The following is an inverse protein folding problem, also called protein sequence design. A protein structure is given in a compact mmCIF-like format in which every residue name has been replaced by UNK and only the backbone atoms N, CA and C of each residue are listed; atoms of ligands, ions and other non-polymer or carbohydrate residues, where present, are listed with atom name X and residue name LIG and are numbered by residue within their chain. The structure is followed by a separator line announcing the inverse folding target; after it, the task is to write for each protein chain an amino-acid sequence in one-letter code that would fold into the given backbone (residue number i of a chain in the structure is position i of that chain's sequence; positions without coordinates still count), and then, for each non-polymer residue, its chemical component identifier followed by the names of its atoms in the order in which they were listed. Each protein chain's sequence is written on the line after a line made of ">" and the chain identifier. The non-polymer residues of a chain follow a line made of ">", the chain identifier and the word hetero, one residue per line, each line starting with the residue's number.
data_IF_511591656394
#
_entry.id   IF_511591656394
#
_cell.length_a   1.000
_cell.length_b   1.000
_cell.length_c   1.000
_cell.angle_alpha   90.00
_cell.angle_beta   90.00
_cell.angle_gamma   90.00
#
_symmetry.space_group_name_H-M   'P 1'
#
loop_
_entity.id
_entity.type
_entity.pdbx_description
1 polymer ?
#
# COMPACT_ATOMS: atom_id res chain seq x y z
N UNK A 1 4.91 7.51 12.26
CA UNK A 1 4.07 6.63 13.49
C UNK A 1 2.55 6.26 13.17
N UNK A 2 2.38 5.03 14.25
CA UNK A 2 0.52 4.40 13.74
C UNK A 2 0.29 5.84 14.66
N UNK A 3 -1.17 6.27 13.95
CA UNK A 3 -1.71 7.08 15.26
C UNK A 3 -3.47 6.83 15.01
N UNK A 4 -3.87 6.72 15.91
CA UNK A 4 -5.26 6.30 15.92
C UNK A 4 -5.71 7.18 15.04
N UNK A 5 -6.80 6.47 14.69
CA UNK A 5 -8.13 7.22 13.30
C UNK A 5 -8.28 8.37 14.04
N UNK A 6 -8.83 8.62 15.67
CA UNK A 6 -9.21 9.59 16.33
C UNK A 6 -8.68 10.80 16.37
N UNK A 7 -6.77 10.45 16.34
CA UNK A 7 -5.93 11.19 16.40
C UNK A 7 -5.30 12.05 15.41
N UNK A 8 -5.77 11.68 14.20
CA UNK A 8 -5.04 11.52 12.60
C UNK A 8 -5.62 13.22 12.17
N UNK A 9 -4.26 13.62 12.36
CA UNK A 9 -4.76 15.37 11.88
C UNK A 9 -3.54 14.93 10.47
N UNK A 10 -4.67 15.20 9.44
CA UNK A 10 -4.20 15.52 7.79
C UNK A 10 -2.67 16.57 7.43
N UNK A 11 -1.36 15.95 7.57
CA UNK A 11 -0.44 16.60 7.28
C UNK A 11 -0.33 17.77 6.05
N UNK A 12 0.67 18.56 6.36
CA UNK A 12 0.48 19.65 5.29
C UNK A 12 1.64 18.90 4.33
N UNK A 13 0.92 18.40 2.62
CA UNK A 13 1.91 17.66 1.95
C UNK A 13 2.12 18.62 0.80
N UNK A 14 3.56 19.19 1.02
CA UNK A 14 4.37 19.64 0.17
C UNK A 14 4.87 18.62 -1.34
N UNK A 15 4.61 19.06 -1.89
CA UNK A 15 4.76 18.62 -3.65
C UNK A 15 6.02 19.13 -3.46
N UNK A 16 7.40 18.58 -3.86
CA UNK A 16 8.70 18.97 -4.93
C UNK A 16 8.15 19.25 -5.65
N UNK A 17 9.27 19.99 -6.31
CA UNK A 17 8.95 20.25 -7.77
C UNK A 17 9.34 19.33 -9.06
N UNK A 18 10.34 18.48 -8.36
CA UNK A 18 11.04 17.50 -9.23
C UNK A 18 11.98 16.10 -8.29
N UNK A 19 12.29 15.52 -8.54
CA UNK A 19 13.40 14.55 -7.74
C UNK A 19 13.16 13.06 -8.43
N UNK A 20 13.57 12.08 -8.11
CA UNK A 20 13.73 10.67 -8.14
C UNK A 20 12.11 10.37 -7.44
N UNK A 21 12.46 9.15 -8.08
CA UNK A 21 11.04 7.80 -7.71
C UNK A 21 12.15 6.96 -6.72
N UNK A 22 12.33 7.24 -5.18
CA UNK A 22 12.96 6.53 -4.29
C UNK A 22 12.06 5.24 -4.20
N UNK A 23 11.21 4.79 -4.46
CA UNK A 23 10.26 3.73 -4.23
C UNK A 23 11.29 2.51 -3.19
N UNK A 24 12.01 2.70 -3.36
CA UNK A 24 12.77 0.96 -2.27
C UNK A 24 13.56 1.66 -0.94
N UNK A 25 13.67 3.17 -1.16
CA UNK A 25 13.75 3.34 0.26
C UNK A 25 12.40 3.67 1.19
N UNK A 26 11.67 4.28 0.52
CA UNK A 26 10.22 4.66 0.99
C UNK A 26 9.45 2.54 1.79
N UNK A 27 9.52 1.64 0.74
CA UNK A 27 9.36 0.34 1.47
C UNK A 27 10.77 0.45 2.23
N UNK A 28 11.80 0.45 2.48
CA UNK A 28 12.68 0.05 3.54
C UNK A 28 12.04 1.00 4.77
N UNK A 29 11.58 2.28 4.42
CA UNK A 29 10.86 3.08 5.51
C UNK A 29 10.02 2.40 6.57
N UNK A 30 8.61 2.03 5.47
CA UNK A 30 7.71 1.08 5.77
C UNK A 30 8.27 0.25 6.72
N UNK A 31 9.14 -1.04 6.29
CA UNK A 31 9.31 -2.23 7.24
C UNK A 31 10.26 -1.87 8.21
N UNK A 32 10.66 -0.72 8.48
CA UNK A 32 10.88 0.32 9.86
C UNK A 32 10.04 0.22 10.48
N UNK A 33 9.01 0.82 10.24
CA UNK A 33 7.84 1.29 11.15
C UNK A 33 7.02 -0.13 11.06
N UNK A 34 6.74 -0.86 10.50
CA UNK A 34 6.20 -2.31 10.67
C UNK A 34 7.09 -2.63 11.81
N UNK A 35 8.16 -2.97 11.72
CA UNK A 35 8.94 -3.52 12.58
C UNK A 35 8.86 -2.97 14.25
N UNK A 36 9.14 -1.94 14.47
CA UNK A 36 8.92 -1.53 15.16
C UNK A 36 7.38 -0.73 15.90
N UNK A 37 6.31 -0.86 15.34
CA UNK A 37 4.99 -0.13 15.53
C UNK A 37 4.25 -1.07 16.22
N UNK A 38 3.96 -2.12 14.72
CA UNK A 38 2.93 -3.28 15.07
C UNK A 38 3.65 -4.21 15.71
N UNK A 39 2.98 -4.68 16.91
CA UNK A 39 2.59 -5.24 18.15
C UNK A 39 2.32 -6.69 17.57
N UNK A 40 3.28 -7.66 17.91
CA UNK A 40 3.29 -9.40 17.72
C UNK A 40 2.23 -9.68 18.87
N UNK A 41 1.24 -10.82 18.36
CA UNK A 41 0.82 -11.49 18.92
C UNK A 41 1.96 -12.21 20.34
N UNK A 42 1.64 -12.17 21.36
CA UNK A 42 2.26 -13.23 22.56
C UNK A 42 1.53 -13.98 23.30
N UNK A 43 2.13 -15.26 23.94
CA UNK A 43 0.91 -15.86 24.93
C UNK A 43 0.23 -15.04 25.92
N UNK A 44 0.28 -13.95 26.31
CA UNK A 44 -0.16 -13.48 27.35
C UNK A 44 -0.61 -12.13 26.60
N UNK A 45 -0.79 -11.66 25.34
CA UNK A 45 -1.14 -10.20 24.79
C UNK A 45 -1.59 -10.61 23.17
N UNK A 46 -2.79 -10.38 22.79
CA UNK A 46 -3.11 -10.02 21.12
C UNK A 46 -2.38 -8.90 21.02
N UNK A 47 -1.69 -9.35 19.50
CA UNK A 47 -1.50 -8.27 18.66
C UNK A 47 -1.76 -7.44 18.00
N UNK A 48 -1.54 -6.69 17.62
CA UNK A 48 -2.02 -5.65 16.37
C UNK A 48 -2.84 -6.68 15.16
N UNK A 49 -3.48 -6.10 14.48
CA UNK A 49 -3.84 -6.56 13.19
C UNK A 49 -3.16 -6.35 12.15
N UNK A 50 -2.80 -7.25 11.46
CA UNK A 50 -1.71 -7.29 10.13
C UNK A 50 -2.31 -6.20 9.28
N UNK A 51 -1.26 -5.43 9.16
CA UNK A 51 -1.10 -4.29 8.23
C UNK A 51 -1.55 -4.33 6.57
N UNK A 52 -2.36 -3.21 6.47
CA UNK A 52 -2.54 -3.46 4.67
C UNK A 52 -1.51 -2.33 3.73
N UNK A 53 -0.95 -2.45 3.21
CA UNK A 53 0.13 -1.69 2.70
C UNK A 53 -0.47 -1.09 1.24
N UNK A 54 -0.46 0.20 1.01
CA UNK A 54 -1.21 0.78 0.06
C UNK A 54 0.13 1.67 -0.84
N UNK A 55 0.43 0.89 -1.81
CA UNK A 55 1.72 2.00 -2.45
C UNK A 55 1.19 2.59 -4.05
N UNK A 56 0.96 4.13 -4.34
CA UNK A 56 0.59 4.60 -5.25
C UNK A 56 1.73 5.52 -6.40
N UNK A 57 2.23 4.88 -7.48
CA UNK A 57 3.45 5.42 -7.92
C UNK A 57 3.39 5.99 -9.46
N UNK A 58 3.59 7.14 -9.49
CA UNK A 58 3.58 7.88 -11.54
C UNK A 58 4.93 7.01 -12.20
N UNK A 59 5.93 6.60 -11.79
CA UNK A 59 6.95 6.20 -12.15
C UNK A 59 7.36 4.70 -11.80
N UNK A 60 8.73 4.68 -12.62
CA UNK A 60 9.45 3.37 -12.01
C UNK A 60 10.32 3.95 -11.19
N UNK A 61 10.80 3.06 -10.23
CA UNK A 61 11.88 3.23 -9.30
C UNK A 61 13.16 3.12 -9.59
N UNK A 62 13.39 4.54 -9.19
CA UNK A 62 15.07 5.33 -9.47
C UNK A 62 16.07 4.45 -8.66
N UNK A 63 15.96 4.13 -7.29
CA UNK A 63 16.65 3.37 -6.56
C UNK A 63 16.27 1.74 -6.87
N UNK A 64 16.59 1.60 -8.35
CA UNK A 64 15.95 -0.40 -8.44
C UNK A 64 16.79 -1.33 -8.22
N UNK A 65 18.14 -1.13 -7.46
CA UNK A 65 18.47 -2.12 -6.94
C UNK A 65 18.15 -2.26 -4.85
N UNK A 66 18.00 -1.40 -4.56
CA UNK A 66 17.07 -1.06 -3.07
C UNK A 66 15.78 -2.08 -3.18
N UNK A 67 15.36 -1.29 -4.66
CA UNK A 67 13.93 -1.86 -4.65
C UNK A 67 13.28 -2.83 -4.52
N UNK A 68 14.84 -3.87 -5.73
CA UNK A 68 14.28 -5.16 -5.36
C UNK A 68 14.60 -5.99 -4.37
N UNK A 69 15.76 -5.37 -3.11
CA UNK A 69 16.02 -6.28 -1.94
C UNK A 69 14.59 -5.83 -0.99
N UNK A 70 14.13 -5.17 -1.28
CA UNK A 70 13.04 -4.92 -0.47
C UNK A 70 11.87 -5.20 -1.13
N UNK A 71 11.64 -5.58 -1.77
CA UNK A 71 10.52 -6.99 -2.34
C UNK A 71 10.59 -7.89 -1.15
N UNK A 72 12.07 -8.46 -1.14
CA UNK A 72 11.92 -9.78 -0.47
C UNK A 72 11.65 -9.44 1.09
N UNK A 73 12.13 -8.30 1.39
CA UNK A 73 12.03 -7.88 3.11
C UNK A 73 10.73 -7.62 3.10
N UNK A 74 9.65 -6.87 2.06
CA UNK A 74 8.31 -6.89 2.31
C UNK A 74 7.46 -8.20 2.49
N UNK A 75 8.01 -9.39 1.61
CA UNK A 75 7.73 -10.68 1.85
C UNK A 75 7.49 -10.70 3.18
N UNK A 76 9.04 -10.54 3.81
CA UNK A 76 9.12 -11.48 5.37
C UNK A 76 8.24 -10.97 6.32
N UNK A 77 7.63 -9.64 5.94
CA UNK A 77 6.83 -9.15 7.15
C UNK A 77 5.21 -9.74 6.99
N UNK A 78 4.49 -9.46 8.14
CA UNK A 78 2.84 -10.33 8.19
C UNK A 78 2.31 -9.33 7.74
N UNK A 79 2.40 -8.52 6.43
CA UNK A 79 1.40 -8.08 5.94
C UNK A 79 0.17 -8.37 5.97
N UNK A 80 -1.12 -8.24 5.56
CA UNK A 80 -2.53 -9.01 5.34
C UNK A 80 -2.79 -8.84 3.63
N UNK A 81 -1.91 -7.72 3.38
CA UNK A 81 -2.25 -7.59 1.83
C UNK A 81 -1.41 -6.51 1.13
N UNK A 82 -0.76 -6.38 -0.02
CA UNK A 82 0.57 -5.37 -0.34
C UNK A 82 -0.89 -5.07 -1.81
N UNK A 83 -1.24 -3.90 -1.94
CA UNK A 83 -1.58 -3.25 -2.77
C UNK A 83 -1.22 -2.25 -3.66
N UNK A 84 -0.84 -2.31 -5.05
CA UNK A 84 -0.11 -1.26 -5.79
C UNK A 84 -1.10 -0.72 -7.10
N UNK A 85 -0.63 0.41 -7.05
CA UNK A 85 -1.84 1.40 -7.52
C UNK A 85 -0.55 2.22 -8.76
N UNK A 86 -0.51 1.78 -10.18
CA UNK A 86 -0.18 2.55 -10.97
C UNK A 86 -0.86 3.92 -11.43
N UNK A 87 -0.38 4.99 -11.54
CA UNK A 87 -1.14 6.43 -11.41
C UNK A 87 -0.53 7.65 -12.41
N UNK A 88 -1.41 7.38 -13.25
CA UNK A 88 -1.00 8.07 -14.72
C UNK A 88 -0.83 7.21 -15.87
N UNK A 89 -0.67 7.74 -17.00
CA UNK A 89 -0.90 7.62 -18.60
C UNK A 89 0.64 7.04 -18.78
N UNK A 90 1.95 7.06 -17.87
CA UNK A 90 3.11 6.81 -17.77
C UNK A 90 3.61 5.95 -16.82
N UNK A 91 2.37 5.86 -15.80
CA UNK A 91 3.18 5.02 -14.74
C UNK A 91 3.72 3.46 -15.43
N UNK A 92 4.54 2.73 -14.76
CA UNK A 92 4.97 1.21 -15.31
C UNK A 92 4.98 0.36 -14.44
N UNK A 93 3.66 -0.33 -14.65
CA UNK A 93 3.55 -1.48 -14.05
C UNK A 93 4.28 -2.67 -13.69
N UNK A 94 5.17 -2.94 -14.44
CA UNK A 94 6.12 -4.09 -14.59
C UNK A 94 6.81 -3.95 -13.37
N UNK A 95 7.33 -3.05 -12.78
CA UNK A 95 8.04 -2.93 -11.17
C UNK A 95 7.00 -3.43 -10.26
N UNK A 96 5.75 -2.87 -10.21
CA UNK A 96 4.87 -3.00 -9.32
C UNK A 96 4.52 -4.53 -9.01
N UNK A 97 4.28 -5.16 -10.46
CA UNK A 97 4.14 -6.78 -10.78
C UNK A 97 5.06 -7.35 -9.69
N UNK A 98 6.01 -7.11 -9.49
CA UNK A 98 7.28 -8.00 -9.19
C UNK A 98 7.10 -8.06 -7.35
N UNK A 99 6.48 -6.95 -6.87
CA UNK A 99 6.48 -6.77 -5.55
C UNK A 99 4.86 -7.53 -4.76
N UNK A 100 3.77 -7.07 -5.62
CA UNK A 100 2.63 -7.28 -5.74
C UNK A 100 2.03 -8.20 -6.63
N UNK A 101 1.03 -9.44 -6.60
CA UNK A 101 -0.30 -9.73 -7.61
C UNK A 101 -1.55 -8.99 -7.76
N UNK A 102 -1.46 -7.55 -6.57
CA UNK A 102 -2.71 -6.85 -6.35
C UNK A 102 -1.82 -5.36 -7.04
N UNK A 103 -2.09 -5.63 -8.45
CA UNK A 103 -1.63 -4.71 -9.00
C UNK A 103 -2.65 -3.79 -9.90
N UNK A 104 -3.05 -2.19 -9.72
CA UNK A 104 -4.43 -1.68 -10.27
C UNK A 104 -3.71 -0.30 -10.91
N UNK A 105 -4.32 -0.08 -12.36
CA UNK A 105 -4.09 1.05 -13.05
C UNK A 105 -5.22 1.93 -12.98
N UNK A 106 -4.76 3.67 -12.56
CA UNK A 106 -5.62 4.51 -12.80
C UNK A 106 -5.13 5.62 -13.88
N UNK A 107 -5.33 5.55 -14.56
CA UNK A 107 -5.14 6.20 -16.14
C UNK A 107 -5.29 7.59 -16.16
N UNK A 108 -6.65 8.19 -15.46
CA UNK A 108 -6.97 9.14 -15.32
C UNK A 108 -6.81 10.08 -13.88
N UNK A 109 -6.28 10.84 -14.28
CA UNK A 109 -5.55 11.49 -12.67
C UNK A 109 -6.43 12.85 -12.22
N UNK A 110 -7.76 12.59 -12.22
CA UNK A 110 -8.78 13.66 -11.78
C UNK A 110 -9.11 13.34 -10.60
N UNK A 111 -10.08 14.28 -10.17
CA UNK A 111 -10.51 14.25 -8.63
C UNK A 111 -12.07 13.32 -8.57
N UNK A 112 -12.66 12.81 -9.72
CA UNK A 112 -13.66 11.83 -9.59
C UNK A 112 -12.39 10.92 -9.08
N UNK A 113 -11.32 10.38 -10.35
CA UNK A 113 -10.74 8.80 -10.02
C UNK A 113 -10.11 8.73 -8.72
N UNK A 114 -9.26 10.02 -8.48
CA UNK A 114 -9.35 9.95 -6.94
C UNK A 114 -9.81 9.68 -6.00
N UNK A 115 -11.07 10.34 -6.25
CA UNK A 115 -12.03 9.97 -4.83
C UNK A 115 -12.19 8.88 -4.65
N UNK A 116 -12.64 8.14 -6.29
CA UNK A 116 -13.05 6.29 -6.44
C UNK A 116 -12.03 5.29 -5.71
N UNK A 117 -10.94 5.75 -5.84
CA UNK A 117 -9.69 5.18 -5.31
C UNK A 117 -9.22 5.24 -3.64
N UNK A 118 -9.36 6.28 -3.05
CA UNK A 118 -9.72 6.14 -1.67
C UNK A 118 -10.76 5.69 -1.28
N UNK A 119 -12.12 6.16 -1.99
CA UNK A 119 -13.28 5.42 -1.39
C UNK A 119 -13.05 3.59 -1.51
N UNK A 120 -12.58 3.01 -2.55
CA UNK A 120 -12.17 1.69 -2.55
C UNK A 120 -11.41 1.22 -1.81
N UNK A 121 -10.17 2.32 -1.55
CA UNK A 121 -9.31 1.63 0.10
C UNK A 121 -10.07 1.81 1.51
N UNK A 122 -10.87 2.50 1.50
CA UNK A 122 -11.07 2.53 2.82
C UNK A 122 -12.35 1.57 3.30
N UNK A 123 -13.10 1.12 1.82
CA UNK A 123 -13.61 -0.56 1.82
C UNK A 123 -13.00 -1.69 1.97
N UNK A 124 -11.69 -1.74 1.56
CA UNK A 124 -10.87 -2.49 1.67
C UNK A 124 -10.43 -2.73 3.27
N UNK A 125 -10.27 -1.43 3.96
CA UNK A 125 -9.61 -1.78 5.15
C UNK A 125 -11.22 -2.30 5.83
N UNK A 126 -12.33 -1.56 5.91
CA UNK A 126 -13.69 -1.84 6.23
C UNK A 126 -13.93 -3.44 5.92
N UNK A 127 -13.62 -4.29 4.54
CA UNK A 127 -13.94 -5.69 4.70
C UNK A 127 -12.67 -6.32 5.77
N UNK A 128 -11.56 -5.99 5.34
CA UNK A 128 -10.52 -6.34 6.21
C UNK A 128 -10.81 -6.54 7.80
N UNK A 129 -11.42 -5.20 7.94
CA UNK A 129 -11.60 -5.78 9.75
C UNK A 129 -12.17 -6.51 9.83
N UNK A 130 -13.54 -7.07 8.94
CA UNK A 130 -14.67 -8.05 9.59
C UNK A 130 -14.51 -9.42 9.10
N UNK A 131 -12.89 -9.50 7.94
CA UNK A 131 -12.88 -10.74 7.81
C UNK A 131 -11.74 -11.48 8.49
N UNK A 132 -11.24 -11.04 9.77
CA UNK A 132 -10.28 -11.07 10.23
C UNK A 132 -10.32 -12.01 11.44
N UNK A 133 -11.48 -12.49 11.70
CA UNK A 133 -11.65 -13.77 12.91
C UNK A 133 -11.27 -15.09 12.03
N UNK A 134 -11.43 -15.42 10.62
CA UNK A 134 -11.18 -16.45 9.79
C UNK A 134 -10.32 -17.36 9.02
N UNK A 135 -9.78 -16.32 8.15
CA UNK A 135 -8.80 -16.26 7.17
C UNK A 135 -7.42 -15.75 7.31
N UNK A 136 -6.80 -16.40 6.63
CA UNK A 136 -5.14 -15.91 6.49
C UNK A 136 -4.98 -14.62 5.43
N UNK A 137 -6.13 -14.43 4.57
CA UNK A 137 -5.98 -13.54 3.71
C UNK A 137 -7.11 -12.92 3.56
N UNK A 138 -7.19 -11.53 2.69
CA UNK A 138 -8.13 -10.38 2.77
C UNK A 138 -8.77 -10.56 1.39
N UNK A 139 -9.72 -10.69 1.01
CA UNK A 139 -10.57 -11.04 -0.05
C UNK A 139 -11.21 -9.15 -0.58
N UNK A 140 -10.17 -8.77 -1.63
CA UNK A 140 -10.40 -7.25 -1.66
C UNK A 140 -11.89 -7.41 -2.60
N UNK A 141 -12.39 -6.18 -2.33
CA UNK A 141 -13.71 -5.68 -2.80
C UNK A 141 -13.27 -5.50 -4.38
N UNK A 142 -14.21 -5.47 -4.97
CA UNK A 142 -14.29 -5.26 -7.00
C UNK A 142 -14.04 -3.58 -6.95
N UNK A 143 -12.66 -3.59 -8.03
CA UNK A 143 -12.74 -2.18 -7.98
C UNK A 143 -13.37 -1.14 -8.56
N UNK A 144 -13.76 -0.10 -8.52
CA UNK A 144 -14.69 0.67 -9.50
C UNK A 144 -14.18 0.82 -10.36
N UNK A 145 -15.16 1.42 -11.32
CA UNK A 145 -14.57 1.33 -13.40
C UNK A 145 -13.42 1.90 -13.39
N UNK A 146 -13.57 3.02 -12.75
CA UNK A 146 -12.02 4.26 -13.07
C UNK A 146 -10.60 3.34 -12.72
N UNK A 147 -11.03 1.85 -12.16
CA UNK A 147 -9.33 1.39 -11.25
C UNK A 147 -9.21 0.29 -12.28
N UNK A 148 -8.19 0.01 -12.90
CA UNK A 148 -8.42 -1.14 -13.89
C UNK A 148 -7.25 -2.59 -12.74
N UNK A 149 -8.07 -3.49 -12.94
CA UNK A 149 -6.97 -4.29 -12.47
C UNK A 149 -6.02 -4.94 -13.60
N UNK A 150 -4.63 -4.87 -12.96
CA UNK A 150 -3.61 -5.02 -14.02
C UNK A 150 -3.49 -6.87 -13.99
N UNK A 151 -3.81 -7.37 -14.96
CA UNK A 151 -3.22 -9.02 -15.26
C UNK A 151 -2.27 -9.50 -15.61
#
# INVERSE_FOLDING_TARGET
>A
SLTSLEDFQMPLIECPQAGPTMTGAALELLCQCVDREVKRTTADQKGDWRPIAFLMTDGSPNDTALYNQMIGEMHKRPFASIIACAAGEKAKVEPLKKLTSHVYNLETMDGHSFAGLFKWVSSTVSVGNRSMGAASSITLPPPPAEIQIVV
#
